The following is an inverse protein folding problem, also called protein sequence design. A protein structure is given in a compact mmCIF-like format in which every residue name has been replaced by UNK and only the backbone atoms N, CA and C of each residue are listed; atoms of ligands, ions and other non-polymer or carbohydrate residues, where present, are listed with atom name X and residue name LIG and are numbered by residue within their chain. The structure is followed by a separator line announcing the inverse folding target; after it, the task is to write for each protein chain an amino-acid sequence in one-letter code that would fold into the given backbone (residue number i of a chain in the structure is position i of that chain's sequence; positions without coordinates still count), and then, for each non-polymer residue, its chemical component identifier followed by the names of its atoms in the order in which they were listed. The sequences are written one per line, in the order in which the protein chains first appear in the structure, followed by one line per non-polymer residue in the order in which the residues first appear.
data_IF_539768450319
#
_entry.id   IF_539768450319
#
_cell.length_a   1.000
_cell.length_b   1.000
_cell.length_c   1.000
_cell.angle_alpha   90.00
_cell.angle_beta   90.00
_cell.angle_gamma   90.00
#
_symmetry.space_group_name_H-M   'P 1'
#
loop_
_entity.id
_entity.type
_entity.pdbx_description
1 polymer ?
#
# COMPACT_ATOMS: atom_id res chain seq x y z
N UNK A 1 0.69 22.31 31.29
CA UNK A 1 1.25 21.28 32.60
C UNK A 1 2.31 20.70 31.99
N UNK A 2 3.36 20.14 32.56
CA UNK A 2 4.15 19.84 31.35
C UNK A 2 4.53 18.61 31.04
N UNK A 3 5.21 18.12 30.12
CA UNK A 3 5.90 16.71 29.88
C UNK A 3 6.09 15.97 30.80
N UNK A 4 6.79 16.66 31.83
CA UNK A 4 7.56 16.08 33.00
C UNK A 4 6.55 15.32 33.81
N UNK A 5 5.50 16.26 34.54
CA UNK A 5 4.64 15.43 35.02
C UNK A 5 3.42 14.71 34.69
N UNK A 6 3.46 14.35 33.64
CA UNK A 6 3.16 12.72 32.59
C UNK A 6 3.64 11.73 32.52
N UNK A 7 5.46 11.86 32.32
CA UNK A 7 6.31 11.17 32.39
C UNK A 7 6.75 10.49 33.98
N UNK A 8 6.85 11.53 34.97
CA UNK A 8 6.67 11.06 36.63
C UNK A 8 5.77 10.73 37.13
N UNK A 9 4.32 11.16 36.82
CA UNK A 9 3.18 10.03 37.31
C UNK A 9 2.63 9.04 36.93
N UNK A 10 3.40 8.76 35.65
CA UNK A 10 2.84 7.33 35.10
C UNK A 10 3.86 5.95 35.18
N UNK A 11 5.14 6.15 35.09
CA UNK A 11 6.39 4.84 34.77
C UNK A 11 7.70 5.28 35.37
N UNK A 12 7.42 5.76 36.40
CA UNK A 12 9.18 5.96 37.32
C UNK A 12 10.49 5.80 37.23
N UNK A 13 11.39 6.65 38.06
CA UNK A 13 11.98 7.93 37.88
C UNK A 13 13.42 6.96 36.87
N UNK A 14 13.64 5.73 37.52
CA UNK A 14 14.72 5.37 36.47
C UNK A 14 14.84 4.79 34.90
N UNK A 15 13.49 4.76 34.81
CA UNK A 15 13.12 4.08 33.38
C UNK A 15 13.26 5.44 32.30
N UNK A 16 13.04 6.64 33.08
CA UNK A 16 13.07 7.72 32.67
C UNK A 16 14.57 8.32 31.97
N UNK A 17 15.41 7.69 32.79
CA UNK A 17 17.04 8.01 32.38
C UNK A 17 17.59 7.51 31.34
N UNK A 18 17.42 6.13 31.49
CA UNK A 18 17.54 4.95 30.30
C UNK A 18 16.80 4.90 29.35
N UNK A 19 15.84 5.23 28.90
CA UNK A 19 14.86 6.01 27.84
C UNK A 19 15.52 6.91 27.45
N UNK A 20 15.58 8.28 27.79
CA UNK A 20 16.55 9.33 27.59
C UNK A 20 17.62 9.32 27.12
N UNK A 21 18.40 8.25 27.54
CA UNK A 21 19.88 7.88 26.90
C UNK A 21 19.96 7.10 25.73
N UNK A 22 18.60 6.17 25.85
CA UNK A 22 18.31 5.58 24.52
C UNK A 22 17.65 6.70 23.63
N UNK A 23 17.24 7.63 23.74
CA UNK A 23 16.61 9.03 22.70
C UNK A 23 17.73 9.43 22.18
N UNK A 24 18.68 9.89 23.04
CA UNK A 24 19.86 10.61 22.56
C UNK A 24 20.66 9.75 21.97
N UNK A 25 21.05 8.54 22.21
CA UNK A 25 21.74 7.79 21.59
C UNK A 25 21.06 7.47 19.95
N UNK A 26 20.00 7.59 19.66
CA UNK A 26 18.70 6.77 18.59
C UNK A 26 19.44 8.29 17.64
N UNK A 27 19.04 9.80 18.47
CA UNK A 27 19.39 11.14 17.33
C UNK A 27 20.75 11.78 17.48
N UNK A 28 21.97 10.63 18.38
CA UNK A 28 22.76 11.40 18.16
C UNK A 28 23.63 11.55 16.87
N UNK A 29 24.37 12.92 16.04
CA UNK A 29 24.63 12.68 14.95
C UNK A 29 23.50 12.46 13.80
N UNK A 30 22.21 12.69 13.94
CA UNK A 30 21.26 11.98 13.27
C UNK A 30 21.18 12.37 11.71
N UNK A 31 21.47 14.01 11.15
CA UNK A 31 21.52 14.42 10.72
C UNK A 31 22.96 13.60 9.02
N UNK A 32 24.03 13.04 10.04
CA UNK A 32 24.88 12.35 9.37
C UNK A 32 24.37 10.99 9.29
N UNK A 33 23.99 10.21 9.66
CA UNK A 33 23.16 8.73 9.90
C UNK A 33 22.21 8.86 8.75
N UNK A 34 21.28 10.09 8.82
CA UNK A 34 20.30 10.04 7.83
C UNK A 34 20.83 10.07 6.37
N UNK A 35 21.45 10.91 6.16
CA UNK A 35 22.49 10.84 4.70
C UNK A 35 22.65 9.99 4.66
N UNK A 36 24.01 8.68 5.59
CA UNK A 36 24.75 7.91 5.19
C UNK A 36 23.46 6.66 4.92
N UNK A 37 22.19 6.55 5.73
CA UNK A 37 21.04 6.27 5.52
C UNK A 37 20.97 5.86 3.96
N UNK A 38 20.58 7.00 3.44
CA UNK A 38 20.13 7.69 2.13
C UNK A 38 21.03 7.28 1.06
N UNK A 39 22.68 7.58 1.42
CA UNK A 39 23.47 6.68 0.58
C UNK A 39 23.94 5.49 0.38
N UNK A 40 22.97 4.49 1.29
CA UNK A 40 23.05 3.31 1.53
C UNK A 40 22.05 2.53 0.55
N UNK A 41 20.94 3.14 0.73
CA UNK A 41 19.80 2.95 0.00
C UNK A 41 20.00 2.96 -1.34
N UNK A 42 20.12 3.83 -1.89
CA UNK A 42 20.40 4.30 -3.34
C UNK A 42 21.63 3.64 -3.56
N UNK A 43 22.27 3.33 -2.73
CA UNK A 43 23.58 2.25 -3.61
C UNK A 43 23.15 0.72 -3.55
N UNK A 44 21.92 0.11 -2.61
CA UNK A 44 21.73 -0.92 -2.60
C UNK A 44 20.49 -1.34 -3.48
N UNK A 45 19.24 -0.32 -3.48
CA UNK A 45 18.17 -1.09 -4.18
C UNK A 45 18.01 -0.64 -5.37
N UNK A 46 19.44 -0.57 -6.65
CA UNK A 46 19.76 -0.13 -7.91
C UNK A 46 18.73 1.17 -8.24
N UNK A 47 19.68 2.53 -8.46
CA UNK A 47 19.27 3.57 -8.87
C UNK A 47 17.39 3.81 -8.85
N UNK A 48 16.94 3.67 -9.51
CA UNK A 48 15.71 3.49 -9.81
C UNK A 48 14.69 2.91 -8.53
N UNK A 49 14.98 2.34 -7.49
CA UNK A 49 14.25 2.20 -6.31
C UNK A 49 13.49 3.56 -5.94
N UNK A 50 12.51 3.91 -5.64
CA UNK A 50 11.93 5.53 -4.97
C UNK A 50 11.66 5.20 -3.77
N UNK A 51 11.76 5.75 -2.59
CA UNK A 51 11.65 5.37 -1.68
C UNK A 51 10.55 6.75 -0.95
N UNK A 52 9.07 6.09 -0.47
CA UNK A 52 8.29 7.40 -0.06
C UNK A 52 9.03 7.69 1.26
N UNK A 53 9.38 9.05 1.54
CA UNK A 53 9.41 9.46 2.70
C UNK A 53 8.44 10.23 3.29
N UNK A 54 7.69 9.44 4.57
CA UNK A 54 6.40 10.22 5.24
C UNK A 54 7.02 11.31 6.27
N UNK A 55 6.47 12.52 5.85
CA UNK A 55 7.50 13.57 6.48
C UNK A 55 6.71 14.80 7.47
N UNK A 56 6.72 15.04 8.63
CA UNK A 56 5.72 15.73 9.88
C UNK A 56 6.02 17.37 8.96
N UNK A 57 4.84 17.82 8.43
CA UNK A 57 5.28 19.27 8.36
C UNK A 57 5.89 20.35 8.85
N UNK A 58 5.92 20.02 10.34
CA UNK A 58 6.73 21.11 11.26
C UNK A 58 7.99 20.51 10.73
N UNK A 59 8.51 19.34 10.93
CA UNK A 59 10.24 19.11 10.31
C UNK A 59 10.26 19.19 8.81
N UNK A 60 9.75 19.51 7.71
CA UNK A 60 9.63 19.90 6.67
C UNK A 60 9.89 21.34 6.51
N UNK A 61 9.23 22.02 7.91
CA UNK A 61 9.48 23.57 7.45
C UNK A 61 11.17 23.97 8.00
N UNK A 62 11.75 23.02 8.63
CA UNK A 62 13.30 23.40 9.37
C UNK A 62 14.18 22.85 8.40
N UNK A 63 13.58 21.71 7.53
CA UNK A 63 14.62 20.98 7.08
C UNK A 63 14.14 21.00 5.36
N UNK A 64 13.57 21.93 5.03
CA UNK A 64 12.98 22.11 3.55
C UNK A 64 13.98 21.45 2.54
N UNK A 65 15.66 22.03 2.68
CA UNK A 65 16.59 21.89 1.38
C UNK A 65 16.56 20.42 1.53
N UNK A 66 16.71 19.72 2.91
CA UNK A 66 17.15 18.39 2.63
C UNK A 66 15.94 17.40 1.94
N UNK A 67 14.58 17.48 2.21
CA UNK A 67 13.53 17.03 1.38
C UNK A 67 13.74 17.47 -0.08
N UNK A 68 13.56 18.72 -0.01
CA UNK A 68 13.89 19.23 -1.97
C UNK A 68 14.87 18.39 -2.44
N UNK A 69 16.13 18.11 -1.87
CA UNK A 69 17.34 17.13 -2.35
C UNK A 69 16.75 15.84 -2.52
N UNK A 70 16.04 15.17 -1.45
CA UNK A 70 15.16 14.00 -1.81
C UNK A 70 14.46 13.44 -3.14
N UNK A 71 13.55 14.94 -3.36
CA UNK A 71 12.78 14.70 -4.58
C UNK A 71 13.55 14.80 -5.74
N UNK A 72 14.74 15.64 -5.85
CA UNK A 72 15.45 15.70 -7.10
C UNK A 72 16.23 14.34 -7.13
N UNK A 73 16.85 13.44 -6.18
CA UNK A 73 17.02 12.47 -6.28
C UNK A 73 16.12 11.36 -6.61
N UNK A 74 14.63 11.54 -7.26
CA UNK A 74 13.59 10.79 -7.76
C UNK A 74 12.84 10.12 -6.14
N UNK A 75 13.46 10.20 -4.99
CA UNK A 75 12.27 9.89 -3.78
C UNK A 75 11.16 10.77 -3.59
N UNK A 76 10.21 9.96 -3.46
CA UNK A 76 8.96 10.40 -2.72
C UNK A 76 8.73 10.92 -1.91
N UNK A 77 7.83 12.41 -1.54
CA UNK A 77 7.28 13.06 -0.54
C UNK A 77 6.36 12.86 0.25
N UNK A 78 5.80 12.31 1.14
CA UNK A 78 4.37 12.46 1.60
C UNK A 78 4.02 12.86 2.95
N UNK A 79 2.95 13.82 3.14
CA UNK A 79 2.45 13.88 4.57
C UNK A 79 2.69 13.29 5.80
N UNK A 80 2.91 13.26 6.54
CA UNK A 80 2.74 12.16 8.15
C UNK A 80 2.61 13.86 9.32
N UNK A 81 1.43 14.23 8.97
CA UNK A 81 0.78 15.08 10.13
C UNK A 81 1.34 16.52 9.82
N UNK A 82 0.76 17.50 10.92
CA UNK A 82 2.15 18.43 11.04
C UNK A 82 2.90 18.07 12.25
N UNK A 83 2.96 17.81 13.10
CA UNK A 83 3.37 16.90 14.05
C UNK A 83 3.16 15.60 14.13
N UNK A 84 3.33 14.51 14.93
CA UNK A 84 3.48 13.20 15.73
C UNK A 84 2.14 13.16 16.15
N UNK A 85 0.66 13.81 15.83
CA UNK A 85 -0.49 13.48 16.54
C UNK A 85 -1.14 12.33 16.44
N UNK A 86 -1.97 11.63 17.53
CA UNK A 86 -2.80 10.72 16.99
C UNK A 86 -4.41 11.25 16.89
N UNK A 87 -4.02 10.65 15.32
CA UNK A 87 -5.17 11.31 14.53
C UNK A 87 -6.68 10.55 15.09
N UNK A 88 -6.74 9.04 15.85
CA UNK A 88 -7.81 8.47 15.84
C UNK A 88 -8.68 9.16 17.16
N UNK A 89 -7.85 9.86 17.85
CA UNK A 89 -8.43 10.51 19.16
C UNK A 89 -9.10 12.25 19.42
N UNK A 90 -8.81 12.57 17.72
CA UNK A 90 -9.16 13.83 17.35
C UNK A 90 -10.49 14.08 16.85
N UNK A 91 -11.40 14.47 16.97
CA UNK A 91 -12.19 15.33 16.62
C UNK A 91 -12.44 15.77 15.01
N UNK A 92 -13.44 14.77 14.62
CA UNK A 92 -13.24 15.83 12.86
C UNK A 92 -12.60 16.97 12.75
N UNK A 93 -13.43 18.12 13.44
CA UNK A 93 -12.77 19.57 13.59
C UNK A 93 -11.60 19.59 13.24
N UNK A 94 -11.13 19.23 14.58
CA UNK A 94 -9.32 18.51 14.87
C UNK A 94 -8.81 18.27 13.68
N UNK A 95 -9.06 17.52 13.20
CA UNK A 95 -8.67 16.81 12.52
C UNK A 95 -7.93 17.27 11.37
N UNK A 96 -9.67 18.27 10.95
CA UNK A 96 -9.79 18.89 8.97
C UNK A 96 -8.17 19.91 9.49
N UNK A 97 -8.30 20.72 10.78
CA UNK A 97 -7.37 21.49 10.79
C UNK A 97 -6.11 21.33 10.78
N UNK A 98 -5.79 19.60 11.31
CA UNK A 98 -4.58 19.69 11.20
C UNK A 98 -3.90 19.42 9.82
N UNK A 99 -5.11 18.64 9.07
CA UNK A 99 -4.63 18.49 7.56
C UNK A 99 -4.40 19.54 6.95
N UNK A 100 -5.56 20.68 7.20
CA UNK A 100 -5.33 21.63 6.59
C UNK A 100 -4.25 22.64 6.62
N UNK A 101 -3.62 22.71 8.00
CA UNK A 101 -2.25 23.24 8.23
C UNK A 101 -0.48 22.42 7.69
N UNK A 102 -0.95 20.82 7.31
CA UNK A 102 -0.20 19.94 7.29
C UNK A 102 -0.25 20.26 5.69
N UNK A 103 -1.25 20.91 4.74
CA UNK A 103 -1.02 20.74 3.30
C UNK A 103 -0.69 22.50 3.04
N UNK A 104 -1.20 23.24 4.43
CA UNK A 104 -0.87 24.68 3.65
C UNK A 104 0.76 25.00 4.22
N UNK A 105 1.46 24.55 5.07
CA UNK A 105 3.08 24.17 5.51
C UNK A 105 3.38 23.89 4.03
N UNK A 106 2.98 22.26 3.93
CA UNK A 106 3.96 22.13 2.80
C UNK A 106 3.91 23.02 1.11
N UNK A 107 2.41 23.35 1.26
CA UNK A 107 2.47 24.64 -0.26
C UNK A 107 3.61 25.44 -0.01
N UNK A 108 3.51 26.13 1.72
CA UNK A 108 4.98 27.77 1.50
C UNK A 108 5.51 27.54 1.29
N UNK A 109 6.44 25.78 1.81
CA UNK A 109 7.88 25.60 0.85
C UNK A 109 8.08 24.82 -0.27
N UNK A 110 7.20 25.13 -0.97
CA UNK A 110 6.97 24.86 -2.41
C UNK A 110 6.96 23.07 -2.49
N UNK A 111 6.41 22.32 -1.87
CA UNK A 111 6.50 20.98 -1.66
C UNK A 111 4.80 20.43 -1.34
N UNK A 112 3.73 20.93 -2.56
CA UNK A 112 2.80 20.01 -2.18
C UNK A 112 2.67 18.46 -2.33
N UNK A 113 2.13 17.80 -1.54
CA UNK A 113 2.34 16.25 -1.00
C UNK A 113 0.99 15.34 -2.01
N UNK A 114 0.91 14.53 -2.25
CA UNK A 114 -0.50 13.90 -2.62
C UNK A 114 -0.82 12.45 -1.73
N UNK A 115 0.51 12.42 -0.57
CA UNK A 115 0.44 10.74 -0.24
C UNK A 115 -0.09 11.84 1.39
N UNK A 116 -0.86 10.56 2.66
CA UNK A 116 -0.91 11.08 3.36
C UNK A 116 -0.61 9.92 4.93
N UNK A 117 -0.53 9.79 5.70
CA UNK A 117 0.33 8.47 6.57
C UNK A 117 0.20 9.01 8.12
N UNK A 118 -0.56 8.83 8.64
CA UNK A 118 -1.27 9.06 9.72
C UNK A 118 -0.16 8.71 10.74
N UNK A 119 0.49 9.85 11.74
CA UNK A 119 1.18 9.34 12.77
C UNK A 119 0.58 8.23 13.92
N UNK A 120 1.57 7.70 13.58
CA UNK A 120 1.15 5.89 14.98
C UNK A 120 0.30 4.78 13.79
N UNK A 121 0.43 5.26 12.45
CA UNK A 121 -0.77 4.88 11.78
C UNK A 121 -2.27 4.50 12.58
N UNK A 122 -2.64 5.89 13.41
CA UNK A 122 -3.21 5.82 14.11
C UNK A 122 -4.57 6.81 13.38
N UNK A 123 -5.39 6.25 13.07
CA UNK A 123 -6.47 6.90 12.66
C UNK A 123 -8.01 6.19 12.66
N UNK A 124 -8.86 6.77 12.38
CA UNK A 124 -10.76 6.51 12.20
C UNK A 124 -11.65 6.87 10.95
N UNK A 125 -12.77 6.27 11.14
CA UNK A 125 -13.63 6.60 9.81
C UNK A 125 -12.89 8.33 9.70
N UNK A 126 -13.53 9.55 9.94
CA UNK A 126 -13.06 10.61 10.13
C UNK A 126 -12.03 10.90 9.30
N UNK A 127 -10.71 10.55 9.62
CA UNK A 127 -9.76 10.23 9.12
C UNK A 127 -9.53 10.17 7.45
N UNK A 128 -10.13 9.16 7.39
CA UNK A 128 -9.93 8.51 5.91
C UNK A 128 -11.36 9.74 5.11
N UNK A 129 -12.51 10.27 5.58
CA UNK A 129 -13.37 11.30 4.90
C UNK A 129 -12.32 12.71 4.56
N UNK A 130 -11.70 13.10 6.06
CA UNK A 130 -11.45 14.20 5.71
C UNK A 130 -10.06 14.36 4.88
N UNK A 131 -9.54 13.00 4.92
CA UNK A 131 -8.49 12.83 3.71
C UNK A 131 -8.65 12.91 2.11
N UNK A 132 -9.87 12.00 2.24
CA UNK A 132 -10.14 12.36 0.94
C UNK A 132 -11.18 13.58 0.39
N UNK A 133 -11.91 14.38 1.21
CA UNK A 133 -12.27 15.99 0.62
C UNK A 133 -10.61 16.97 0.57
N UNK A 134 -9.66 16.29 1.73
CA UNK A 134 -8.62 16.89 1.62
C UNK A 134 -7.64 16.71 0.13
N UNK A 135 -7.80 15.83 -0.81
CA UNK A 135 -7.76 15.93 -2.20
C UNK A 135 -6.17 14.97 -1.97
N UNK A 136 -6.07 13.98 -0.90
CA UNK A 136 -5.37 13.28 -1.31
C UNK A 136 -5.37 12.04 -1.85
N UNK A 137 -4.49 11.86 -2.64
CA UNK A 137 -4.13 10.83 -4.00
C UNK A 137 -4.61 9.38 -3.36
N UNK A 138 -3.49 9.20 -1.91
CA UNK A 138 -3.13 7.72 -0.76
C UNK A 138 -3.00 8.27 0.36
N UNK A 139 -3.66 7.00 0.89
CA UNK A 139 -3.50 7.17 2.45
C UNK A 139 -2.44 5.74 2.54
N UNK A 140 -2.03 5.33 3.90
CA UNK A 140 -1.32 4.10 3.68
C UNK A 140 -0.42 3.95 5.72
N UNK A 141 -2.16 3.24 6.55
CA UNK A 141 -2.47 2.99 7.81
C UNK A 141 -2.63 2.03 8.23
N UNK A 142 -3.25 1.10 7.38
CA UNK A 142 -3.82 -0.08 7.33
C UNK A 142 -2.82 -1.06 7.29
N UNK A 143 -2.12 -1.57 8.73
CA UNK A 143 -1.40 -2.23 8.36
C UNK A 143 -1.99 -3.70 8.66
N UNK A 144 -1.31 -4.62 7.83
CA UNK A 144 -1.57 -6.27 8.03
C UNK A 144 -0.60 -7.24 8.39
N UNK A 145 -0.72 -7.82 9.40
CA UNK A 145 0.28 -8.86 9.89
C UNK A 145 0.67 -9.96 9.52
N UNK A 146 1.52 -10.19 9.31
CA UNK A 146 1.71 -11.90 8.41
C UNK A 146 2.33 -13.07 9.33
N UNK A 147 2.59 -12.75 10.87
CA UNK A 147 2.92 -13.66 11.91
C UNK A 147 2.55 -13.15 13.42
N UNK A 148 1.85 -13.14 14.15
CA UNK A 148 1.94 -12.84 15.67
C UNK A 148 3.35 -13.95 15.66
N UNK A 149 4.39 -13.65 16.77
CA UNK A 149 5.39 -14.59 17.44
C UNK A 149 4.44 -15.23 17.91
N UNK A 150 5.37 -16.63 18.05
CA UNK A 150 5.32 -17.38 18.96
C UNK A 150 4.79 -17.46 20.41
N UNK A 151 3.74 -17.90 20.95
CA UNK A 151 4.31 -17.91 22.34
C UNK A 151 3.57 -17.46 23.28
N UNK A 152 4.29 -15.86 23.41
CA UNK A 152 4.33 -14.51 23.96
C UNK A 152 3.08 -13.61 23.48
N UNK A 153 3.40 -14.06 22.20
CA UNK A 153 3.12 -12.75 21.49
C UNK A 153 1.24 -12.28 21.17
N UNK A 154 0.49 -13.41 21.76
CA UNK A 154 -0.67 -12.99 21.61
C UNK A 154 -1.24 -12.06 23.21
N UNK A 155 -1.05 -12.15 24.07
CA UNK A 155 -0.91 -11.58 25.13
C UNK A 155 -0.84 -9.96 24.94
N UNK A 156 0.51 -9.35 24.27
CA UNK A 156 0.67 -8.43 23.36
C UNK A 156 -0.24 -7.79 22.31
N UNK A 157 -0.74 -8.70 21.15
CA UNK A 157 -1.75 -8.47 20.31
C UNK A 157 -3.06 -7.80 20.63
N UNK A 158 -3.81 -7.78 22.31
CA UNK A 158 -4.68 -7.58 22.40
C UNK A 158 -4.58 -5.86 22.81
N UNK A 159 -3.06 -5.21 22.96
CA UNK A 159 -2.50 -4.34 22.84
C UNK A 159 -2.41 -3.33 21.52
N UNK A 160 -2.05 -4.30 20.79
CA UNK A 160 -1.51 -4.08 19.19
C UNK A 160 -2.81 -3.63 18.69
N UNK A 161 -4.20 -4.17 18.86
CA UNK A 161 -5.44 -3.78 18.16
C UNK A 161 -5.47 -2.61 18.45
N UNK A 162 -5.56 -2.27 19.75
CA UNK A 162 -6.23 -1.02 20.58
C UNK A 162 -5.60 -0.04 19.95
N UNK A 163 -3.91 0.11 19.34
CA UNK A 163 -3.45 0.76 18.68
C UNK A 163 -3.22 1.10 17.84
N UNK A 164 -2.98 -0.07 16.80
CA UNK A 164 -3.36 0.10 15.40
C UNK A 164 -4.39 -0.78 14.87
N UNK A 165 -5.33 -0.51 13.69
CA UNK A 165 -6.38 -0.78 12.92
C UNK A 165 -5.18 -1.98 12.06
N UNK A 166 -5.77 -3.49 12.97
CA UNK A 166 -4.77 -4.38 12.18
C UNK A 166 -5.44 -5.55 11.89
N UNK A 167 -5.19 -5.82 10.43
CA UNK A 167 -5.65 -6.70 9.87
C UNK A 167 -4.49 -7.99 9.63
N UNK A 168 -4.69 -9.62 9.45
CA UNK A 168 -4.51 -9.95 9.56
C UNK A 168 -4.17 -11.44 8.07
N UNK A 169 -3.03 -11.57 7.30
CA UNK A 169 -2.58 -11.95 6.63
C UNK A 169 -3.21 -13.05 5.86
N UNK A 170 -3.87 -13.90 6.91
CA UNK A 170 -4.99 -15.09 6.46
C UNK A 170 -6.30 -14.58 6.17
N UNK A 171 -6.76 -13.23 6.64
CA UNK A 171 -7.89 -12.91 5.98
C UNK A 171 -7.99 -11.76 5.13
N UNK A 172 -6.53 -10.97 4.92
CA UNK A 172 -6.83 -9.45 4.10
C UNK A 172 -5.37 -10.11 3.32
N UNK A 173 -5.72 -9.52 2.35
CA UNK A 173 -4.84 -9.04 1.04
C UNK A 173 -3.85 -8.27 0.85
N UNK A 174 -2.66 -8.09 0.95
CA UNK A 174 -1.74 -6.96 0.85
C UNK A 174 -2.16 -6.28 -0.48
N UNK A 175 -3.28 -5.67 -1.05
CA UNK A 175 -3.40 -4.85 -2.21
C UNK A 175 -3.80 -3.38 -1.94
N UNK A 176 -3.57 -2.63 -2.79
CA UNK A 176 -4.15 -1.34 -2.50
C UNK A 176 -5.67 -1.40 -2.54
N UNK A 177 -6.61 -0.09 -1.92
CA UNK A 177 -8.04 -0.64 -1.63
C UNK A 177 -8.53 1.03 -2.38
N UNK A 178 -9.30 0.97 -3.29
CA UNK A 178 -9.87 2.41 -3.54
C UNK A 178 -11.28 2.96 -2.60
N UNK A 179 -11.08 3.99 -1.94
CA UNK A 179 -11.34 4.75 -1.30
C UNK A 179 -11.85 5.67 -2.00
N UNK A 180 -12.78 5.89 -2.54
CA UNK A 180 -13.50 6.79 -3.88
C UNK A 180 -11.79 7.71 -4.59
N UNK A 181 -11.79 8.68 -4.29
CA UNK A 181 -10.72 9.85 -5.02
C UNK A 181 -9.31 9.02 -4.19
N UNK A 182 -9.25 8.21 -3.07
CA UNK A 182 -7.86 7.83 -2.06
C UNK A 182 -7.91 6.55 -2.66
N UNK A 183 -6.23 6.40 -2.57
CA UNK A 183 -5.97 4.92 -2.53
C UNK A 183 -5.55 4.64 -1.04
N UNK A 184 -6.20 3.63 -0.35
CA UNK A 184 -5.60 3.12 1.20
C UNK A 184 -4.83 1.93 0.32
N UNK A 185 -3.25 1.88 0.80
CA UNK A 185 -2.16 1.34 0.46
C UNK A 185 -1.78 0.44 1.95
N UNK A 186 -2.30 -0.97 1.64
CA UNK A 186 -1.84 -1.50 3.24
C UNK A 186 -0.01 -1.52 3.50
N UNK A 187 0.06 -1.00 4.93
CA UNK A 187 1.60 -1.67 5.33
C UNK A 187 1.85 -3.03 5.97
N UNK A 188 3.10 -3.62 5.44
CA UNK A 188 3.33 -4.79 6.15
C UNK A 188 3.72 -5.04 7.55
N UNK A 189 3.07 -5.72 8.35
CA UNK A 189 3.57 -6.21 9.37
C UNK A 189 4.38 -7.74 9.85
N UNK A 190 5.08 -7.81 10.73
CA UNK A 190 5.81 -6.45 11.39
C UNK A 190 6.71 -5.98 10.87
N UNK A 191 6.79 -4.45 11.33
CA UNK A 191 8.18 -3.65 10.70
C UNK A 191 9.17 -3.76 12.15
N UNK A 192 9.81 -2.80 11.73
CA UNK A 192 11.53 -2.89 12.20
C UNK A 192 11.08 -2.37 14.13
N UNK A 193 9.89 -1.37 14.33
CA UNK A 193 9.42 -0.94 15.51
C UNK A 193 8.76 -2.16 16.09
N UNK A 194 7.95 -3.31 15.55
CA UNK A 194 7.02 -4.43 16.17
C UNK A 194 8.92 -5.39 16.55
N UNK A 195 9.48 -5.68 15.34
CA UNK A 195 10.08 -6.93 15.29
C UNK A 195 11.38 -6.28 16.60
N UNK A 196 12.01 -5.04 17.14
CA UNK A 196 12.48 -4.75 17.62
C UNK A 196 12.65 -4.62 18.98
N UNK A 197 11.66 -4.00 19.41
CA UNK A 197 10.29 -3.15 20.56
C UNK A 197 9.73 -4.33 21.14
N UNK A 198 8.67 -4.88 20.23
CA UNK A 198 7.71 -5.32 20.75
C UNK A 198 7.99 -6.70 21.41
N UNK A 199 8.38 -7.51 19.74
CA UNK A 199 8.71 -9.00 19.51
C UNK A 199 10.09 -9.25 20.35
N UNK A 200 11.45 -8.06 20.13
CA UNK A 200 12.35 -8.61 21.26
C UNK A 200 13.56 -9.39 20.42
N UNK A 201 13.00 -9.16 19.27
CA UNK A 201 13.87 -10.04 17.88
C UNK A 201 15.21 -9.57 18.41
N UNK A 202 16.29 -10.45 19.24
CA UNK A 202 17.30 -10.30 19.46
C UNK A 202 18.68 -11.48 18.45
N UNK A 203 18.02 -12.41 17.91
CA UNK A 203 19.16 -13.37 17.16
C UNK A 203 19.05 -12.65 15.72
N UNK A 204 20.73 -12.64 15.20
CA UNK A 204 21.33 -12.06 14.52
C UNK A 204 20.65 -12.60 12.89
N UNK A 205 20.38 -12.16 11.70
CA UNK A 205 19.51 -12.39 10.65
C UNK A 205 18.15 -12.72 10.89
N UNK A 206 17.64 -12.87 12.03
CA UNK A 206 16.02 -13.47 12.13
C UNK A 206 15.00 -11.98 11.60
N UNK A 207 15.57 -11.05 11.91
CA UNK A 207 14.58 -10.02 10.96
C UNK A 207 14.81 -10.17 9.55
N UNK A 208 15.97 -9.87 8.47
CA UNK A 208 16.10 -10.48 7.59
C UNK A 208 14.91 -11.68 6.63
N UNK A 209 15.34 -12.89 7.93
CA UNK A 209 14.73 -13.92 7.32
C UNK A 209 13.39 -13.65 7.47
N UNK A 210 12.21 -13.25 8.40
CA UNK A 210 11.01 -12.92 8.78
C UNK A 210 10.76 -11.90 7.78
N UNK A 211 11.31 -11.06 6.84
CA UNK A 211 10.58 -10.09 5.88
C UNK A 211 11.30 -10.77 4.37
N UNK A 212 11.89 -12.15 4.62
CA UNK A 212 12.34 -12.19 2.85
C UNK A 212 11.36 -13.08 3.07
N UNK A 213 11.04 -13.96 3.92
CA UNK A 213 9.52 -15.33 4.15
C UNK A 213 8.47 -14.22 3.67
N UNK A 214 8.26 -13.27 3.97
CA UNK A 214 6.53 -12.11 3.89
C UNK A 214 7.36 -12.07 2.28
N UNK A 215 8.08 -11.47 2.49
CA UNK A 215 8.82 -10.90 0.17
C UNK A 215 8.06 -11.84 -0.55
N UNK A 216 8.21 -13.95 -0.38
CA UNK A 216 8.14 -14.82 -1.03
C UNK A 216 7.07 -15.08 -1.17
N UNK A 217 6.53 -15.07 0.08
CA UNK A 217 4.87 -15.19 0.40
C UNK A 217 3.71 -14.56 -0.26
N UNK A 218 3.88 -12.89 -0.30
CA UNK A 218 3.19 -11.90 -1.12
C UNK A 218 3.41 -11.73 -2.75
N UNK A 219 4.89 -12.24 -2.68
CA UNK A 219 5.60 -12.70 -4.07
C UNK A 219 4.41 -13.90 -4.42
N UNK A 220 4.44 -15.46 -4.22
CA UNK A 220 3.79 -16.16 -4.46
C UNK A 220 1.80 -16.09 -4.53
N UNK A 221 1.37 -15.20 -4.06
CA UNK A 221 0.05 -14.48 -3.73
C UNK A 221 -0.04 -13.67 -5.21
N UNK A 222 0.68 -12.71 -5.43
CA UNK A 222 0.63 -11.43 -6.42
C UNK A 222 0.41 -10.49 -5.50
N UNK A 223 0.82 -10.10 -4.39
CA UNK A 223 0.17 -9.26 -3.34
C UNK A 223 1.65 -8.44 -3.08
N UNK A 224 0.96 -6.77 -2.84
CA UNK A 224 2.62 -5.52 -2.46
C UNK A 224 3.10 -6.39 -0.83
N UNK A 225 4.34 -6.25 -1.09
CA UNK A 225 5.30 -6.12 0.45
C UNK A 225 5.87 -4.64 0.03
N UNK A 226 5.23 -4.27 1.52
CA UNK A 226 5.18 -2.83 1.89
C UNK A 226 5.70 -2.66 3.16
N UNK A 227 7.56 -2.54 2.90
CA UNK A 227 8.50 -2.64 4.12
C UNK A 227 7.84 -0.51 5.03
N UNK A 228 7.83 -0.76 5.52
CA UNK A 228 7.93 0.39 6.33
C UNK A 228 9.04 0.43 7.65
N UNK A 229 9.94 1.27 7.40
CA UNK A 229 11.14 1.72 8.79
C UNK A 229 11.26 2.66 9.02
N UNK A 230 12.01 2.85 10.00
CA UNK A 230 12.23 4.31 10.84
C UNK A 230 13.50 3.87 10.73
N UNK A 231 14.07 5.91 10.37
CA UNK A 231 15.00 6.24 9.98
C UNK A 231 16.42 6.17 11.26
N UNK A 232 15.96 6.75 12.37
CA UNK A 232 16.83 6.46 13.57
C UNK A 232 16.90 5.08 14.35
N UNK A 233 16.58 3.93 13.40
CA UNK A 233 16.30 2.44 13.75
C UNK A 233 17.14 1.62 12.76
N UNK A 234 17.54 2.58 11.46
CA UNK A 234 18.43 1.80 10.08
C UNK A 234 19.52 1.43 10.59
N UNK A 235 20.26 2.19 11.37
CA UNK A 235 21.73 1.36 11.71
C UNK A 235 21.60 -0.44 12.46
N UNK A 236 20.46 -0.16 12.95
CA UNK A 236 20.35 -1.48 13.69
C UNK A 236 19.78 -2.63 12.16
N UNK A 237 18.98 -2.28 11.43
CA UNK A 237 18.23 -3.07 10.66
C UNK A 237 19.08 -2.69 8.87
N UNK A 238 19.93 -1.92 8.61
CA UNK A 238 20.37 -1.85 7.10
C UNK A 238 21.46 -2.70 6.75
N UNK A 239 21.81 -3.77 7.40
CA UNK A 239 21.92 -5.47 6.86
C UNK A 239 21.17 -6.09 6.95
N UNK A 240 19.79 -5.79 7.30
CA UNK A 240 18.43 -6.49 6.48
C UNK A 240 18.02 -6.16 5.24
N UNK A 241 18.05 -4.65 5.30
CA UNK A 241 17.67 -4.32 4.15
C UNK A 241 18.47 -5.10 2.90
N UNK A 242 19.50 -4.47 3.27
CA UNK A 242 20.80 -5.34 2.27
C UNK A 242 20.15 -6.54 1.77
N UNK A 243 20.36 -7.70 2.68
CA UNK A 243 19.35 -9.01 2.74
C UNK A 243 18.21 -9.18 1.56
N UNK A 244 17.35 -8.34 1.97
CA UNK A 244 15.77 -7.79 0.99
C UNK A 244 16.55 -7.62 -0.34
N UNK A 245 16.94 -6.78 -0.32
CA UNK A 245 17.43 -6.30 -1.30
C UNK A 245 17.84 -7.16 -2.27
N UNK A 246 18.56 -8.00 -2.06
CA UNK A 246 19.58 -9.53 -2.65
C UNK A 246 18.51 -10.39 -2.70
N UNK A 247 17.49 -10.51 -2.22
CA UNK A 247 16.29 -11.25 -2.48
C UNK A 247 15.54 -10.77 -3.63
N UNK A 248 15.44 -9.21 -3.53
CA UNK A 248 14.55 -8.87 -4.43
C UNK A 248 15.16 -8.86 -6.06
N UNK A 249 16.35 -8.53 -5.98
CA UNK A 249 17.30 -9.19 -7.41
C UNK A 249 17.30 -10.62 -7.70
N UNK A 250 17.10 -11.72 -6.84
CA UNK A 250 16.63 -12.66 -7.49
C UNK A 250 15.31 -13.24 -7.65
N UNK A 251 14.54 -12.35 -7.41
CA UNK A 251 13.26 -12.00 -8.01
C UNK A 251 13.25 -10.86 -9.45
N UNK A 252 14.04 -10.62 -9.76
CA UNK A 252 13.95 -9.74 -10.56
C UNK A 252 13.46 -10.57 -12.24
N UNK A 253 13.14 -9.36 -13.24
CA UNK A 253 11.92 -9.29 -13.99
C UNK A 253 10.51 -9.94 -13.59
N UNK A 254 10.12 -10.50 -12.24
CA UNK A 254 8.92 -10.83 -11.41
C UNK A 254 8.56 -10.32 -10.80
N UNK A 255 9.22 -8.66 -10.35
CA UNK A 255 8.58 -8.08 -9.00
C UNK A 255 8.73 -6.57 -9.59
N UNK A 256 7.82 -5.93 -9.58
CA UNK A 256 7.24 -4.09 -9.36
C UNK A 256 7.87 -3.70 -8.69
N UNK A 257 9.56 -2.91 -8.00
CA UNK A 257 9.50 -1.91 -7.32
C UNK A 257 9.12 -0.52 -7.57
N UNK A 258 8.36 -0.09 -6.97
CA UNK A 258 7.91 1.14 -7.05
C UNK A 258 7.70 1.94 -5.79
N UNK A 259 7.46 3.82 -5.79
CA UNK A 259 7.08 4.18 -4.54
C UNK A 259 5.66 3.66 -4.78
N UNK A 260 5.04 4.64 -3.46
CA UNK A 260 3.79 4.38 -3.15
C UNK A 260 2.82 5.88 -4.23
N UNK A 261 3.56 6.72 -4.80
CA UNK A 261 2.98 7.42 -5.85
C UNK A 261 2.67 6.48 -6.83
N UNK A 262 3.87 5.98 -7.33
CA UNK A 262 3.64 5.09 -9.02
C UNK A 262 2.40 4.18 -8.83
N UNK A 263 2.36 3.10 -7.67
CA UNK A 263 1.76 2.76 -7.41
C UNK A 263 0.21 3.35 -7.24
N UNK A 264 0.07 4.51 -6.84
CA UNK A 264 -1.49 5.38 -6.42
C UNK A 264 -1.82 5.55 -8.00
N UNK A 265 -0.83 6.12 -8.91
CA UNK A 265 -0.97 6.44 -10.51
C UNK A 265 -1.43 5.29 -11.43
N UNK A 266 -0.17 4.02 -11.28
CA UNK A 266 -0.81 2.66 -11.77
C UNK A 266 -2.36 2.08 -11.88
N UNK A 267 -2.46 2.10 -9.85
CA UNK A 267 -4.02 1.62 -9.94
C UNK A 267 -4.83 2.54 -10.03
N UNK A 268 -4.85 3.85 -10.08
CA UNK A 268 -5.88 4.67 -10.81
C UNK A 268 -6.17 4.37 -12.55
N UNK A 269 -4.87 4.53 -12.94
CA UNK A 269 -5.19 4.52 -14.55
C UNK A 269 -5.85 2.75 -14.47
N UNK A 270 -5.31 2.11 -13.96
CA UNK A 270 -5.94 0.37 -14.54
C UNK A 270 -7.45 0.44 -13.81
N UNK A 271 -7.88 1.37 -12.97
CA UNK A 271 -9.26 1.60 -13.10
C UNK A 271 -10.03 2.26 -13.67
N UNK A 272 -9.09 3.37 -14.37
CA UNK A 272 -10.15 4.48 -15.20
C UNK A 272 -10.09 3.62 -16.66
N UNK A 273 -10.08 2.31 -17.13
CA UNK A 273 -10.24 1.87 -18.05
C UNK A 273 -11.87 2.02 -19.06
N UNK A 274 -11.82 1.87 -20.31
CA UNK A 274 -12.93 1.74 -20.57
C UNK A 274 -13.17 1.30 -21.78
N UNK A 275 -14.27 0.05 -22.13
CA UNK A 275 -14.81 -1.15 -23.32
C UNK A 275 -15.65 -0.58 -23.88
N UNK A 276 -15.65 -1.50 -24.61
CA UNK A 276 -17.14 -1.38 -25.67
C UNK A 276 -17.02 -3.01 -26.23
N UNK A 277 -18.18 -3.46 -26.57
CA UNK A 277 -18.84 -4.91 -26.87
C UNK A 277 -19.05 -5.00 -28.35
N UNK A 278 -18.86 -5.33 -29.36
CA UNK A 278 -19.09 -5.98 -30.71
C UNK A 278 -19.31 -7.65 -30.47
N UNK A 279 -19.91 -7.61 -31.47
CA UNK A 279 -20.75 -9.51 -31.44
C UNK A 279 -20.61 -9.73 -33.23
N UNK A 280 -19.56 -10.29 -32.98
CA UNK A 280 -19.47 -11.14 -34.75
C UNK A 280 -20.12 -11.82 -35.03
N UNK A 281 -20.28 -12.10 -36.78
CA UNK A 281 -20.82 -13.06 -37.12
C UNK A 281 -21.05 -14.10 -37.00
N UNK A 282 -20.04 -15.13 -36.12
CA UNK A 282 -20.13 -16.66 -35.69
C UNK A 282 -20.93 -16.61 -34.18
N UNK A 283 -21.45 -15.22 -33.55
CA UNK A 283 -21.44 -15.17 -32.62
C UNK A 283 -20.71 -15.07 -31.15
N UNK A 284 -19.49 -15.04 -31.74
CA UNK A 284 -18.31 -14.68 -30.50
C UNK A 284 -18.29 -13.28 -30.15
N UNK A 285 -17.84 -12.98 -28.81
CA UNK A 285 -18.03 -11.37 -28.43
C UNK A 285 -16.63 -11.13 -28.64
N UNK A 286 -16.40 -9.69 -29.28
CA UNK A 286 -15.03 -8.65 -28.83
C UNK A 286 -15.43 -7.89 -27.99
N UNK A 287 -13.99 -7.51 -27.06
CA UNK A 287 -14.48 -6.54 -26.28
C UNK A 287 -13.39 -5.80 -26.59
N UNK A 288 -13.41 -4.57 -27.10
CA UNK A 288 -12.72 -3.49 -26.96
C UNK A 288 -12.33 -3.15 -25.97
N UNK A 289 -10.79 -2.87 -25.62
CA UNK A 289 -10.57 -2.16 -24.07
C UNK A 289 -9.53 -1.39 -24.61
N UNK A 290 -9.62 0.22 -23.89
CA UNK A 290 -8.73 1.08 -23.32
C UNK A 290 -7.98 1.32 -22.67
N UNK A 291 -6.91 0.66 -23.00
CA UNK A 291 -5.67 -0.27 -21.93
C UNK A 291 -4.45 0.74 -21.22
N UNK A 292 -4.41 1.56 -20.25
CA UNK A 292 -3.10 1.85 -20.06
C UNK A 292 -1.61 1.48 -20.44
N UNK A 293 -1.08 1.93 -21.06
CA UNK A 293 0.31 1.20 -21.24
C UNK A 293 0.53 0.76 -19.96
N UNK A 294 1.57 -0.56 -20.52
CA UNK A 294 2.48 -1.31 -19.35
C UNK A 294 1.10 -2.92 -18.92
N UNK A 295 -0.06 -2.46 -18.78
CA UNK A 295 -1.47 -3.90 -18.84
C UNK A 295 -0.66 -5.08 -19.35
N UNK A 296 -0.61 -5.59 -18.46
CA UNK A 296 -1.11 -7.08 -18.86
C UNK A 296 -2.39 -7.49 -18.76
N UNK A 297 -2.70 -8.31 -19.73
CA UNK A 297 -3.63 -8.85 -19.85
C UNK A 297 -4.35 -10.71 -19.42
N UNK A 298 -5.19 -10.82 -18.65
CA UNK A 298 -4.67 -12.09 -18.43
C UNK A 298 -6.90 -13.00 -18.40
N UNK A 299 -6.88 -14.03 -18.91
CA UNK A 299 -7.93 -14.95 -18.92
C UNK A 299 -8.19 -15.76 -18.36
N UNK A 300 -9.16 -15.70 -17.54
CA UNK A 300 -9.14 -17.69 -16.92
C UNK A 300 -9.59 -18.57 -18.37
N UNK A 301 -8.84 -19.36 -18.83
CA UNK A 301 -9.47 -20.35 -19.70
C UNK A 301 -9.93 -21.13 -18.57
N UNK A 302 -11.04 -22.25 -19.00
CA UNK A 302 -11.42 -23.48 -18.79
C UNK A 302 -10.64 -25.00 -19.55
N UNK A 303 -9.44 -24.56 -19.67
CA UNK A 303 -8.31 -25.60 -20.27
C UNK A 303 -8.44 -25.31 -21.71
N UNK A 304 -9.08 -24.64 -22.25
CA UNK A 304 -9.65 -24.12 -24.08
C UNK A 304 -9.08 -23.39 -24.65
N UNK A 305 -7.80 -22.59 -24.59
CA UNK A 305 -7.17 -21.48 -25.31
C UNK A 305 -5.83 -22.22 -26.16
N UNK A 306 -5.50 -22.32 -27.00
CA UNK A 306 -4.59 -22.51 -27.63
C UNK A 306 -4.32 -20.85 -28.51
N UNK A 307 -2.86 -20.29 -28.42
CA UNK A 307 -1.30 -20.29 -27.81
C UNK A 307 -1.49 -19.17 -26.16
N UNK A 308 -2.05 -19.75 -24.89
CA UNK A 308 -1.82 -18.75 -24.08
C UNK A 308 -0.75 -19.17 -22.97
N UNK A 309 0.07 -18.46 -22.31
CA UNK A 309 1.29 -18.64 -21.74
C UNK A 309 0.59 -18.68 -20.09
N UNK A 310 0.82 -19.85 -19.71
CA UNK A 310 0.08 -19.80 -18.04
C UNK A 310 0.91 -18.41 -17.20
N UNK A 311 0.31 -17.65 -16.59
CA UNK A 311 0.66 -16.19 -15.53
C UNK A 311 0.69 -16.56 -14.44
N UNK A 312 -0.66 -17.01 -13.90
CA UNK A 312 -0.89 -16.98 -12.06
C UNK A 312 -2.04 -17.73 -11.87
N UNK A 313 -1.77 -18.86 -11.01
CA UNK A 313 -2.96 -19.88 -10.82
C UNK A 313 -3.81 -20.20 -12.38
N UNK A 314 -5.13 -19.91 -12.54
CA UNK A 314 -5.58 -20.74 -13.52
C UNK A 314 -5.89 -19.62 -14.53
N UNK A 315 -5.09 -18.22 -14.25
CA UNK A 315 -4.82 -17.50 -15.58
C UNK A 315 -3.91 -17.13 -16.17
N UNK A 316 -4.31 -17.37 -17.92
CA UNK A 316 -3.15 -17.30 -18.72
C UNK A 316 -2.96 -15.75 -19.30
N UNK A 317 -2.15 -15.84 -19.76
CA UNK A 317 -1.89 -14.14 -20.84
C UNK A 317 -2.35 -14.42 -22.00
N UNK A 318 -3.11 -13.26 -22.18
CA UNK A 318 -3.87 -13.03 -23.46
C UNK A 318 -3.31 -11.94 -24.11
N UNK A 319 -2.46 -12.26 -25.60
CA UNK A 319 -3.06 -11.05 -26.23
C UNK A 319 -3.66 -10.80 -27.10
N UNK A 320 -3.81 -9.42 -27.44
CA UNK A 320 -5.07 -8.82 -28.28
C UNK A 320 -5.24 -9.08 -29.75
N UNK A 321 -6.28 -9.31 -30.41
CA UNK A 321 -6.28 -10.25 -31.43
C UNK A 321 -6.18 -8.87 -32.52
N UNK A 322 -6.78 -7.50 -32.23
CA UNK A 322 -6.85 -6.41 -33.19
C UNK A 322 -6.39 -5.15 -32.16
N UNK A 323 -6.25 -4.21 -32.71
CA UNK A 323 -5.88 -3.19 -32.26
C UNK A 323 -6.35 -1.41 -32.94
N UNK A 324 -7.28 -0.88 -32.73
CA UNK A 324 -7.88 0.11 -33.12
C UNK A 324 -8.37 1.71 -32.36
N UNK A 325 -7.86 3.15 -32.57
CA UNK A 325 -7.67 4.42 -31.68
C UNK A 325 -7.64 3.87 -29.89
N UNK A 326 -5.95 3.42 -30.43
CA UNK A 326 -5.45 3.27 -28.97
C UNK A 326 -6.78 2.39 -27.83
N UNK A 327 -7.72 1.56 -28.44
CA UNK A 327 -8.04 -0.09 -27.99
C UNK A 327 -7.47 -0.62 -28.72
N UNK A 328 -7.58 -2.22 -27.42
CA UNK A 328 -7.23 -3.48 -27.64
C UNK A 328 -8.15 -4.31 -27.98
N UNK A 329 -8.48 -5.26 -28.43
CA UNK A 329 -9.60 -6.33 -28.73
C UNK A 329 -9.24 -7.30 -28.27
N UNK A 330 -10.21 -8.05 -27.33
CA UNK A 330 -9.74 -9.43 -26.63
C UNK A 330 -11.10 -10.20 -26.78
N UNK A 331 -10.61 -11.53 -27.68
CA UNK A 331 -12.01 -12.37 -28.23
C UNK A 331 -12.60 -13.04 -26.68
N UNK A 332 -13.64 -13.67 -26.58
CA UNK A 332 -14.64 -13.77 -25.59
C UNK A 332 -15.67 -15.21 -25.99
N UNK A 333 -14.81 -16.37 -25.78
CA UNK A 333 -15.22 -17.87 -26.67
C UNK A 333 -16.66 -17.79 -25.84
N UNK A 334 -17.58 -18.90 -26.65
CA UNK A 334 -18.88 -19.41 -26.05
C UNK A 334 -19.69 -18.09 -25.99
N UNK A 335 -20.15 -17.25 -26.86
CA UNK A 335 -20.83 -16.24 -26.88
C UNK A 335 -21.39 -15.45 -25.80
N UNK A 336 -20.46 -15.48 -25.05
CA UNK A 336 -20.83 -14.03 -24.02
C UNK A 336 -19.45 -13.44 -23.91
N UNK A 337 -20.04 -11.71 -23.22
CA UNK A 337 -19.07 -11.18 -22.93
C UNK A 337 -17.54 -11.34 -22.17
N UNK A 338 -16.60 -10.77 -22.21
CA UNK A 338 -15.42 -10.72 -21.27
C UNK A 338 -15.67 -10.18 -20.06
N UNK A 339 -16.60 -9.65 -19.40
CA UNK A 339 -17.24 -8.65 -18.35
C UNK A 339 -17.88 -9.50 -17.77
N UNK A 340 -17.65 -8.95 -16.43
CA UNK A 340 -18.58 -9.20 -15.11
C UNK A 340 -19.92 -8.67 -15.15
N UNK A 341 -20.96 -9.31 -15.40
CA UNK A 341 -22.05 -8.52 -15.44
C UNK A 341 -22.31 -8.54 -13.82
N UNK A 342 -23.17 -7.23 -13.62
CA UNK A 342 -23.45 -7.02 -12.04
C UNK A 342 -24.86 -6.34 -12.02
N UNK A 343 -25.77 -6.83 -11.00
CA UNK A 343 -27.31 -6.31 -10.98
C UNK A 343 -27.09 -4.80 -10.49
N UNK A 344 -27.90 -4.63 -10.79
CA UNK A 344 -28.08 -2.51 -10.87
C UNK A 344 -28.29 -2.67 -8.60
N UNK A 345 -29.07 -3.85 -8.87
CA UNK A 345 -28.95 -3.88 -6.65
C UNK A 345 -27.57 -3.60 -6.14
N UNK A 346 -26.39 -3.98 -6.97
CA UNK A 346 -25.34 -4.68 -6.00
C UNK A 346 -25.22 -2.66 -5.57
N UNK A 347 -23.95 -2.84 -4.38
CA UNK A 347 -23.20 -1.52 -3.87
C UNK A 347 -22.19 -1.41 -4.75
N UNK A 348 -21.93 0.63 -4.55
CA UNK A 348 -20.63 1.09 -5.49
C UNK A 348 -19.43 0.45 -4.86
N UNK A 349 -19.44 -0.56 -3.91
CA UNK A 349 -18.09 -0.64 -3.09
C UNK A 349 -18.17 -2.08 -3.45
N UNK A 350 -18.96 -3.13 -4.16
CA UNK A 350 -18.74 -4.65 -4.69
C UNK A 350 -18.35 -4.47 -6.23
N UNK A 351 -18.50 -3.32 -6.49
CA UNK A 351 -18.20 -2.94 -7.94
C UNK A 351 -16.91 -2.39 -8.45
N UNK A 352 -16.16 -1.43 -6.82
CA UNK A 352 -14.72 -0.74 -7.03
C UNK A 352 -14.10 -1.87 -6.69
N UNK A 353 -14.62 -2.76 -5.81
CA UNK A 353 -14.03 -4.21 -5.50
C UNK A 353 -13.20 -5.17 -6.24
N UNK A 354 -14.05 -5.33 -7.49
CA UNK A 354 -14.17 -6.08 -8.62
C UNK A 354 -12.99 -5.49 -9.69
N UNK A 355 -13.24 -4.29 -9.62
CA UNK A 355 -12.38 -3.04 -10.32
C UNK A 355 -10.64 -3.29 -9.64
N UNK A 356 -10.81 -3.05 -8.56
CA UNK A 356 -9.74 -3.06 -7.65
C UNK A 356 -8.79 -4.78 -8.22
N UNK A 357 -9.65 -5.83 -7.99
CA UNK A 357 -9.18 -6.84 -9.11
C UNK A 357 -8.36 -6.70 -9.79
N UNK A 358 -9.33 -5.68 -10.81
CA UNK A 358 -8.71 -5.53 -12.33
C UNK A 358 -9.74 -6.21 -13.14
N UNK A 359 -11.32 -6.62 -13.00
CA UNK A 359 -11.78 -7.32 -13.64
C UNK A 359 -12.91 -6.27 -14.36
N UNK A 360 -13.05 -6.20 -15.15
CA UNK A 360 -13.90 -5.39 -16.20
C UNK A 360 -15.58 -5.89 -15.74
N UNK A 361 -16.38 -4.68 -15.53
CA UNK A 361 -17.67 -4.96 -15.02
C UNK A 361 -18.92 -4.10 -15.18
N UNK A 362 -19.85 -4.64 -15.78
CA UNK A 362 -20.74 -4.09 -15.96
C UNK A 362 -22.02 -3.88 -15.71
N UNK A 363 -22.72 -2.78 -15.62
CA UNK A 363 -24.55 -2.70 -14.60
C UNK A 363 -25.09 -3.08 -15.79
N UNK A 364 -25.95 -4.47 -15.75
CA UNK A 364 -26.61 -5.14 -16.37
C UNK A 364 -28.27 -5.89 -15.76
N UNK A 365 -28.54 -6.16 -16.70
CA UNK A 365 -30.10 -6.99 -16.60
C UNK A 365 -30.37 -8.22 -17.66
N UNK A 366 -29.56 -8.88 -18.18
CA UNK A 366 -29.03 -9.58 -19.19
C UNK A 366 -27.67 -10.56 -18.69
N UNK A 367 -28.48 -11.15 -17.29
CA UNK A 367 -27.60 -12.32 -17.27
C UNK A 367 -26.91 -13.09 -18.02
N UNK A 368 -27.33 -13.41 -18.82
CA UNK A 368 -27.15 -14.56 -20.50
C UNK A 368 -25.70 -14.14 -20.89
N UNK A 369 -26.11 -12.72 -20.75
CA UNK A 369 -24.88 -11.82 -21.98
C UNK A 369 -23.21 -12.28 -21.42
N UNK A 370 -23.38 -12.64 -19.92
CA UNK A 370 -21.70 -12.69 -19.11
C UNK A 370 -21.31 -14.04 -18.20
N UNK A 371 -20.01 -14.20 -18.42
CA UNK A 371 -19.53 -15.43 -18.22
C UNK A 371 -19.92 -15.53 -16.31
N UNK A 372 -20.46 -14.31 -15.87
CA UNK A 372 -20.60 -14.46 -14.36
C UNK A 372 -21.59 -13.23 -14.35
N UNK A 373 -22.60 -13.03 -13.20
CA UNK A 373 -23.35 -12.42 -13.19
C UNK A 373 -23.52 -12.30 -11.76
N UNK A 374 -23.19 -11.29 -10.64
CA UNK A 374 -23.33 -11.04 -10.00
C UNK A 374 -24.50 -10.34 -8.82
N UNK A 375 -25.29 -10.66 -8.55
CA UNK A 375 -26.55 -10.27 -7.31
C UNK A 375 -26.02 -10.03 -6.13
N UNK A 376 -26.54 -9.64 -5.65
CA UNK A 376 -26.72 -9.18 -3.99
C UNK A 376 -25.69 -8.15 -3.85
N UNK A 377 -25.21 -8.45 -1.96
CA UNK A 377 -24.29 -7.03 -1.63
C UNK A 377 -24.78 -5.48 -2.29
N UNK A 378 -26.06 -5.48 -1.23
CA UNK A 378 -26.79 -4.43 -1.28
C UNK A 378 -25.40 -3.58 -0.43
N UNK A 379 -24.97 -4.14 0.66
CA UNK A 379 -23.79 -3.23 0.78
C UNK A 379 -22.79 -4.50 0.86
N UNK A 380 -21.24 -3.70 0.87
CA UNK A 380 -20.26 -4.49 1.10
C UNK A 380 -19.20 -3.90 1.79
N UNK A 381 -18.70 -5.00 2.46
CA UNK A 381 -17.64 -4.77 3.33
C UNK A 381 -16.54 -5.36 3.35
N UNK A 382 -15.26 -5.58 3.97
CA UNK A 382 -14.13 -6.52 4.00
C UNK A 382 -14.74 -7.97 4.45
N UNK A 383 -15.23 -8.40 5.06
CA UNK A 383 -15.99 -9.82 5.55
C UNK A 383 -16.53 -10.29 3.98
N UNK A 384 -17.01 -9.29 2.73
CA UNK A 384 -17.63 -9.86 1.63
C UNK A 384 -16.44 -10.03 0.54
N UNK A 385 -15.28 -9.61 0.80
CA UNK A 385 -14.33 -9.78 -0.29
C UNK A 385 -13.64 -10.76 -0.45
N UNK A 386 -13.52 -11.79 0.04
CA UNK A 386 -13.21 -13.16 0.12
C UNK A 386 -14.16 -14.15 -0.70
N UNK A 387 -15.21 -13.93 0.01
CA UNK A 387 -16.92 -14.72 -0.18
C UNK A 387 -17.04 -14.38 -2.34
N UNK A 388 -17.11 -12.95 -2.90
CA UNK A 388 -16.93 -12.64 -3.57
C UNK A 388 -16.38 -13.07 -5.08
N UNK A 389 -14.60 -12.71 -4.20
CA UNK A 389 -13.88 -12.92 -4.95
C UNK A 389 -13.40 -14.74 -4.94
N UNK A 390 -13.80 -15.22 -3.99
CA UNK A 390 -13.95 -16.69 -4.37
C UNK A 390 -14.99 -17.32 -5.77
N UNK A 391 -16.05 -16.69 -5.42
CA UNK A 391 -17.46 -16.75 -6.41
C UNK A 391 -16.81 -16.73 -8.02
N UNK A 392 -16.17 -15.43 -8.25
CA UNK A 392 -15.25 -14.92 -9.37
C UNK A 392 -14.32 -16.18 -9.80
N UNK A 393 -13.44 -16.52 -8.72
CA UNK A 393 -12.65 -17.66 -9.08
C UNK A 393 -13.15 -18.93 -8.92
N UNK A 394 -14.22 -19.15 -8.96
CA UNK A 394 -15.14 -20.68 -9.13
C UNK A 394 -16.10 -20.71 -10.78
N UNK A 395 -15.80 -19.49 -10.94
CA UNK A 395 -16.58 -19.37 -12.87
C UNK A 395 -15.76 -20.35 -13.45
N UNK A 396 -16.00 -21.02 -13.90
CA UNK A 396 -15.47 -21.89 -15.63
C UNK A 396 -15.65 -21.13 -16.96
N UNK A 397 -16.45 -19.85 -17.06
CA UNK A 397 -16.56 -19.46 -18.03
C UNK A 397 -14.91 -18.07 -18.14
N UNK A 398 -14.71 -18.30 -19.72
CA UNK A 398 -13.38 -17.20 -19.77
C UNK A 398 -14.06 -15.37 -18.96
N UNK A 399 -13.41 -15.16 -18.08
CA UNK A 399 -13.36 -13.67 -17.48
C UNK A 399 -12.07 -12.66 -17.85
N UNK A 400 -12.10 -12.22 -18.35
CA UNK A 400 -10.97 -10.89 -19.21
C UNK A 400 -10.34 -10.17 -17.74
N UNK A 401 -9.86 -10.15 -17.07
CA UNK A 401 -9.06 -10.06 -16.08
C UNK A 401 -7.72 -8.44 -15.94
N UNK A 402 -7.51 -7.69 -15.63
CA UNK A 402 -6.51 -6.61 -15.89
C UNK A 402 -5.16 -7.16 -14.78
N UNK A 403 -4.19 -7.28 -15.08
CA UNK A 403 -3.31 -7.86 -13.75
C UNK A 403 -3.26 -6.68 -12.90
N UNK A 404 -3.24 -6.93 -11.72
CA UNK A 404 -2.72 -5.86 -10.53
C UNK A 404 -1.43 -5.13 -10.83
N UNK A 405 -0.31 -5.40 -11.48
CA UNK A 405 1.11 -4.59 -12.08
C UNK A 405 1.24 -4.84 -13.09
N UNK A 406 1.98 -3.75 -13.17
CA UNK A 406 2.47 -3.44 -14.57
C UNK A 406 3.23 -4.67 -15.34
N UNK A 407 3.54 -4.42 -16.92
CA UNK A 407 4.84 -5.42 -17.04
C UNK A 407 4.84 -6.82 -16.87
N UNK A 408 3.69 -7.42 -16.61
CA UNK A 408 3.48 -8.75 -16.68
C UNK A 408 4.38 -8.75 -14.86
N UNK A 409 4.51 -8.10 -14.14
CA UNK A 409 4.89 -8.44 -12.60
C UNK A 409 4.17 -9.21 -11.85
N UNK A 410 4.12 -9.90 -11.32
CA UNK A 410 3.55 -11.27 -10.45
C UNK A 410 3.51 -10.16 -9.20
N UNK A 411 4.20 -9.60 -8.37
CA UNK A 411 4.30 -8.65 -7.18
C UNK A 411 4.55 -7.26 -7.39
N UNK A 412 4.44 -6.80 -5.99
CA UNK A 412 4.98 -5.21 -6.25
C UNK A 412 5.97 -5.72 -4.69
N UNK A 413 7.02 -4.53 -4.74
CA UNK A 413 7.35 -3.89 -3.55
C UNK A 413 7.88 -2.31 -3.69
N UNK A 414 7.35 -2.22 -2.35
CA UNK A 414 7.88 -0.88 -1.98
C UNK A 414 8.30 -0.42 -0.40
N UNK A 415 9.20 0.73 -0.66
CA UNK A 415 9.72 0.76 0.58
C UNK A 415 9.33 2.43 0.93
N UNK A 416 9.35 2.61 2.36
CA UNK A 416 8.86 3.78 2.98
C UNK A 416 9.06 3.99 4.33
N UNK A 417 9.50 5.57 4.79
CA UNK A 417 10.09 5.70 5.84
C UNK A 417 9.24 6.81 6.68
N UNK A 418 8.63 6.84 8.03
CA UNK A 418 8.14 7.52 8.71
C UNK A 418 9.22 8.51 9.47
N UNK A 419 9.55 9.70 8.82
CA UNK A 419 10.37 10.77 9.27
C UNK A 419 9.88 11.73 10.21
N UNK A 420 9.89 11.85 11.48
CA UNK A 420 9.44 12.82 12.30
C UNK A 420 10.53 13.49 13.09
N UNK A 421 11.50 13.39 12.84
CA UNK A 421 12.82 13.81 13.17
C UNK A 421 14.02 13.64 12.88
N UNK A 422 14.54 14.24 12.35
CA UNK A 422 16.80 14.14 11.61
C UNK A 422 17.25 13.82 12.91
N UNK A 423 17.11 15.58 13.16
CA UNK A 423 18.36 15.57 14.80
C UNK A 423 17.82 15.51 15.74
N UNK A 424 18.37 15.34 16.84
CA UNK A 424 17.75 15.41 17.78
C UNK A 424 16.88 16.87 18.27
N UNK A 425 17.75 18.11 17.83
CA UNK A 425 17.31 19.19 18.46
C UNK A 425 15.94 19.03 17.52
N UNK A 426 15.28 18.24 16.43
CA UNK A 426 13.79 18.04 16.06
C UNK A 426 12.87 17.06 17.00
N UNK A 427 13.65 16.49 17.39
CA UNK A 427 12.96 15.38 18.42
C UNK A 427 12.88 16.52 19.58
N UNK A 428 13.47 17.10 20.34
CA UNK A 428 12.92 18.10 21.19
C UNK A 428 12.12 18.97 21.18
N UNK A 429 12.56 19.98 19.79
CA UNK A 429 11.44 21.00 19.34
C UNK A 429 9.71 20.00 18.99
N UNK A 430 9.90 19.05 18.52
CA UNK A 430 8.32 18.13 18.86
C UNK A 430 7.80 18.14 19.63
N UNK A 431 8.73 17.77 21.04
CA UNK A 431 8.16 17.29 22.69
C UNK A 431 7.89 18.78 23.15
N UNK A 432 8.17 19.96 22.25
CA UNK A 432 7.95 20.91 22.96
C UNK A 432 6.79 21.87 22.23
N UNK A 433 6.56 21.38 21.22
CA UNK A 433 5.09 21.80 20.18
C UNK A 433 3.79 20.66 20.77
N UNK A 434 4.15 19.58 21.23
CA UNK A 434 2.78 19.10 21.97
C UNK A 434 1.86 19.42 22.67
#
# INVERSE_FOLDING_TARGET
MSYLNHVVTTKGFIHSFERSAQILKRFWMGRRKFLQMIAFLQKNLNGDAKITFCVTASLLAENASLFRKLRQMGHDVAAHGYIHTDMKNKSRKEQIEIIRKCSHTFGQFRMPVSGFRCPYLSYNRDTLDVLQRGGFAWTSNNMVLWHSGNGNGRKHLNKINSLYSIGYAETNRMLPRSLNNCLDIPITGPDDEMLLERFRVRKKGKIAETWINILHKTHERGELFHLLFHPERFHRIGDCIKEIVSALKALDGSIWVASLMEITEWWKSRQAVSWEHERLRDGTWRTWVKLPPRTTAIMRTGGQVPPAEPFYGDYVRVEPVESRNCMRAFLSPEGRKGTIGLASTCSVEAETFLRDEGFLVERSSAPLDHPLFVDGYHTFSRKDEADLLAKVERSTFPVLRLWRWPDGKRSSFTISADVDSVTLMDFVRRAIKF
#
